data_IF_262082493864
#
_entry.id   IF_262082493864
#
_cell.length_a   1.000
_cell.length_b   1.000
_cell.length_c   1.000
_cell.angle_alpha   90.00
_cell.angle_beta   90.00
_cell.angle_gamma   90.00
#
_symmetry.space_group_name_H-M   'P 1'
#
loop_
_entity.id
_entity.type
_entity.pdbx_description
1 polymer ?
#
# COMPACT_ATOMS: atom_id res chain seq x y z
N UNK A 1 -13.68 45.10 39.22
CA UNK A 1 -13.68 45.23 37.77
C UNK A 1 -12.65 43.95 37.14
N UNK A 2 -12.74 42.74 37.55
CA UNK A 2 -12.31 41.41 37.32
C UNK A 2 -12.66 40.51 37.35
N UNK A 3 -14.13 40.62 37.64
CA UNK A 3 -14.73 39.32 37.57
C UNK A 3 -15.52 38.99 36.57
N UNK A 4 -16.16 40.06 34.95
CA UNK A 4 -16.97 39.72 33.97
C UNK A 4 -16.24 39.28 32.75
N UNK A 5 -14.83 39.07 33.02
CA UNK A 5 -13.86 38.76 31.81
C UNK A 5 -14.14 37.25 31.74
N UNK A 6 -14.33 36.75 32.57
CA UNK A 6 -14.32 34.98 32.67
C UNK A 6 -15.10 34.48 31.92
N UNK A 7 -16.52 34.63 31.97
CA UNK A 7 -17.77 34.40 31.70
C UNK A 7 -18.16 34.45 29.76
N UNK A 8 -17.26 35.35 29.80
CA UNK A 8 -17.39 35.77 27.78
C UNK A 8 -16.46 34.94 27.31
N UNK A 9 -15.38 34.39 27.86
CA UNK A 9 -14.56 33.40 27.21
C UNK A 9 -15.36 31.84 27.34
N UNK A 10 -16.04 31.62 27.90
CA UNK A 10 -16.19 30.49 28.15
C UNK A 10 -17.53 30.01 27.80
N UNK A 11 -18.48 31.03 27.14
CA UNK A 11 -19.55 31.00 26.28
C UNK A 11 -18.81 31.11 24.70
N UNK A 12 -17.82 31.59 24.17
CA UNK A 12 -17.64 31.91 23.03
C UNK A 12 -17.35 30.35 22.20
N UNK A 13 -16.97 29.51 22.88
CA UNK A 13 -15.99 28.02 22.71
C UNK A 13 -16.68 26.97 22.15
N UNK A 14 -18.17 27.27 22.33
CA UNK A 14 -18.99 25.95 22.44
C UNK A 14 -19.99 26.14 21.23
N UNK A 15 -20.02 27.02 19.94
CA UNK A 15 -20.20 27.09 18.60
C UNK A 15 -19.49 26.85 17.33
N UNK A 16 -18.10 26.83 17.42
CA UNK A 16 -17.21 25.94 16.72
C UNK A 16 -17.25 24.39 16.17
N UNK A 17 -18.10 24.14 16.77
CA UNK A 17 -18.10 22.47 16.15
C UNK A 17 -19.01 22.43 15.39
N UNK A 18 -18.70 22.87 13.70
CA UNK A 18 -19.28 22.47 12.90
C UNK A 18 -18.71 20.74 12.48
N UNK A 19 -19.41 19.72 13.11
CA UNK A 19 -19.70 18.79 12.45
C UNK A 19 -19.40 18.77 10.99
N UNK A 20 -19.03 18.30 10.16
CA UNK A 20 -18.50 17.78 8.90
C UNK A 20 -19.63 16.63 8.92
N UNK A 21 -20.36 16.68 8.65
CA UNK A 21 -21.30 15.89 8.37
C UNK A 21 -20.90 15.22 7.42
N UNK A 22 -19.47 14.22 6.79
CA UNK A 22 -19.19 13.74 5.82
C UNK A 22 -20.57 12.86 5.04
N UNK A 23 -21.22 13.77 4.15
CA UNK A 23 -22.38 12.89 3.55
C UNK A 23 -21.83 11.31 3.77
N UNK A 24 -23.35 10.87 3.86
CA UNK A 24 -22.68 9.01 3.53
C UNK A 24 -22.94 8.77 2.36
N UNK A 25 -21.72 8.70 1.83
CA UNK A 25 -20.67 8.18 0.30
C UNK A 25 -21.22 6.50 0.21
N UNK A 26 -23.14 6.26 0.41
CA UNK A 26 -23.91 5.61 -0.07
C UNK A 26 -24.43 5.96 -1.63
N UNK A 27 -23.64 6.31 -2.50
CA UNK A 27 -23.33 5.93 -3.54
C UNK A 27 -23.49 4.44 -3.84
N UNK A 28 -24.64 3.79 -4.38
CA UNK A 28 -25.24 3.08 -4.66
C UNK A 28 -24.42 1.78 -5.26
N UNK A 29 -23.08 1.34 -4.67
CA UNK A 29 -22.01 1.03 -4.96
C UNK A 29 -22.10 -0.22 -6.08
N UNK A 30 -23.40 -0.60 -5.89
CA UNK A 30 -23.91 -2.09 -6.76
C UNK A 30 -24.44 -1.91 -8.37
N UNK A 31 -25.05 -0.37 -8.18
CA UNK A 31 -26.01 0.13 -9.23
C UNK A 31 -25.55 0.15 -11.01
N UNK A 32 -24.24 -0.03 -10.91
CA UNK A 32 -23.61 -0.03 -12.50
C UNK A 32 -24.09 -1.83 -12.56
N UNK A 33 -23.18 -2.72 -12.07
CA UNK A 33 -23.35 -4.02 -12.08
C UNK A 33 -25.00 -4.35 -12.07
N UNK A 34 -25.64 -4.02 -10.86
CA UNK A 34 -27.27 -4.34 -11.08
C UNK A 34 -28.05 -4.32 -12.33
N UNK A 35 -27.63 -2.87 -13.11
CA UNK A 35 -27.86 -2.16 -14.22
C UNK A 35 -27.98 -3.35 -15.24
N UNK A 36 -26.71 -3.61 -15.07
CA UNK A 36 -25.94 -4.82 -16.36
C UNK A 36 -25.84 -5.82 -16.38
N UNK A 37 -26.63 -6.56 -15.06
CA UNK A 37 -27.13 -7.80 -14.64
C UNK A 37 -28.53 -8.11 -15.01
N UNK A 38 -29.26 -7.12 -14.72
CA UNK A 38 -30.23 -6.88 -15.14
C UNK A 38 -30.99 -6.89 -16.87
N UNK A 39 -30.08 -5.73 -18.03
CA UNK A 39 -30.05 -5.95 -19.16
C UNK A 39 -29.58 -7.42 -19.54
N UNK A 40 -28.70 -8.38 -18.83
CA UNK A 40 -27.76 -9.95 -19.22
C UNK A 40 -29.59 -10.51 -18.87
N UNK A 41 -29.82 -10.67 -17.86
CA UNK A 41 -30.98 -11.77 -17.93
C UNK A 41 -32.78 -11.02 -18.83
N UNK A 42 -32.31 -9.78 -19.10
CA UNK A 42 -33.22 -9.62 -20.06
C UNK A 42 -33.55 -10.09 -21.71
N UNK A 43 -31.61 -9.71 -21.97
CA UNK A 43 -31.33 -10.24 -23.02
C UNK A 43 -31.34 -12.03 -23.38
N UNK A 44 -31.17 -12.47 -21.68
CA UNK A 44 -31.94 -14.13 -22.18
C UNK A 44 -33.27 -14.41 -21.94
N UNK A 45 -34.08 -13.72 -21.57
CA UNK A 45 -35.84 -13.80 -21.79
C UNK A 45 -36.09 -12.98 -23.61
N UNK A 46 -35.40 -12.02 -23.79
CA UNK A 46 -35.51 -11.43 -25.28
C UNK A 46 -35.18 -12.11 -26.62
N UNK A 47 -34.17 -12.69 -26.79
CA UNK A 47 -33.31 -13.09 -27.66
C UNK A 47 -32.82 -14.96 -27.03
N UNK A 48 -33.93 -15.50 -26.57
CA UNK A 48 -33.27 -16.83 -26.32
C UNK A 48 -32.92 -17.95 -27.51
N UNK A 49 -33.42 -17.14 -29.14
CA UNK A 49 -33.06 -18.08 -29.96
C UNK A 49 -31.76 -17.85 -30.32
N UNK A 50 -31.30 -16.77 -30.29
CA UNK A 50 -29.85 -15.90 -30.72
C UNK A 50 -28.63 -15.39 -29.56
N UNK A 51 -28.41 -16.79 -29.25
CA UNK A 51 -27.31 -17.08 -28.51
C UNK A 51 -26.24 -16.22 -28.28
N UNK A 52 -25.70 -15.70 -29.65
CA UNK A 52 -24.50 -14.20 -29.70
C UNK A 52 -24.76 -13.11 -29.11
N UNK A 53 -26.17 -12.55 -29.12
CA UNK A 53 -26.52 -11.84 -28.40
C UNK A 53 -26.63 -11.43 -26.91
N UNK A 54 -26.85 -12.70 -26.66
CA UNK A 54 -26.72 -13.05 -25.07
C UNK A 54 -25.46 -13.19 -24.72
N UNK A 55 -24.61 -13.90 -25.00
CA UNK A 55 -23.40 -13.58 -24.80
C UNK A 55 -22.29 -12.45 -24.84
N UNK A 56 -22.59 -11.13 -25.88
CA UNK A 56 -22.80 -10.03 -25.88
C UNK A 56 -22.89 -9.02 -24.42
N UNK A 57 -23.81 -10.06 -24.15
CA UNK A 57 -24.57 -9.15 -22.83
C UNK A 57 -23.96 -9.35 -21.39
N UNK A 58 -23.92 -11.10 -21.49
CA UNK A 58 -22.90 -11.62 -20.59
C UNK A 58 -21.09 -10.87 -20.71
N UNK A 59 -20.73 -11.04 -21.84
CA UNK A 59 -19.54 -10.39 -21.88
C UNK A 59 -19.55 -9.06 -21.22
N UNK A 60 -20.50 -7.99 -21.69
CA UNK A 60 -20.04 -6.53 -20.78
C UNK A 60 -20.39 -6.88 -19.47
N UNK A 61 -21.06 -7.26 -19.10
CA UNK A 61 -21.33 -7.56 -17.49
C UNK A 61 -19.56 -8.36 -16.96
N UNK A 62 -19.45 -8.97 -17.81
CA UNK A 62 -18.41 -9.11 -16.88
C UNK A 62 -17.15 -7.97 -16.71
N UNK A 63 -16.64 -7.80 -18.66
CA UNK A 63 -15.78 -6.39 -18.55
C UNK A 63 -16.37 -5.33 -18.06
N UNK A 64 -17.46 -4.75 -17.43
CA UNK A 64 -17.89 -3.74 -16.23
C UNK A 64 -17.32 -4.02 -15.06
N UNK A 65 -17.67 -5.46 -14.48
CA UNK A 65 -17.42 -6.23 -13.25
C UNK A 65 -15.89 -5.99 -12.80
N UNK A 66 -15.43 -6.80 -13.79
CA UNK A 66 -13.73 -6.28 -13.70
C UNK A 66 -13.12 -5.16 -13.38
N UNK A 67 -13.75 -4.40 -14.42
CA UNK A 67 -12.76 -3.32 -14.91
C UNK A 67 -13.77 -2.05 -13.36
N UNK A 68 -14.47 -2.32 -12.94
CA UNK A 68 -14.83 -1.49 -11.64
C UNK A 68 -14.59 -2.05 -10.58
N UNK A 69 -14.35 -3.24 -10.61
CA UNK A 69 -13.09 -4.28 -9.55
C UNK A 69 -12.12 -3.51 -9.30
N UNK A 70 -11.65 -3.18 -10.37
CA UNK A 70 -9.94 -2.79 -10.91
C UNK A 70 -9.85 -1.66 -10.33
N UNK A 71 -10.58 -0.46 -10.63
CA UNK A 71 -10.70 0.92 -10.29
C UNK A 71 -11.12 1.00 -8.61
N UNK A 72 -11.90 0.40 -8.20
CA UNK A 72 -12.04 0.53 -6.80
C UNK A 72 -11.32 -0.16 -6.15
N UNK A 73 -10.05 -1.33 -6.38
CA UNK A 73 -9.07 -1.83 -5.44
C UNK A 73 -8.04 -0.41 -5.38
N UNK A 74 -7.76 0.18 -7.10
CA UNK A 74 -6.65 1.42 -7.20
C UNK A 74 -7.00 2.79 -6.13
N UNK A 75 -8.49 2.75 -5.69
CA UNK A 75 -8.91 3.95 -4.83
C UNK A 75 -8.83 3.47 -3.36
N UNK A 76 -8.63 2.53 -3.50
CA UNK A 76 -8.29 1.20 -1.70
C UNK A 76 -9.97 0.83 -1.18
N UNK A 77 -10.37 1.16 -2.32
CA UNK A 77 -12.01 0.76 -1.91
C UNK A 77 -12.22 -1.25 -2.03
N UNK A 78 -11.10 -1.59 -1.07
CA UNK A 78 -10.94 -3.37 -1.19
C UNK A 78 -12.60 -3.77 -0.88
N UNK A 79 -13.25 -3.85 0.03
CA UNK A 79 -14.45 -3.89 0.21
C UNK A 79 -15.54 -3.97 -0.71
N UNK A 80 -15.33 -2.66 -1.78
CA UNK A 80 -16.74 -2.43 -2.38
C UNK A 80 -16.06 -3.17 -3.99
N UNK A 81 -14.77 -3.45 -3.98
CA UNK A 81 -14.18 -4.16 -5.01
C UNK A 81 -14.32 -5.96 -5.12
N UNK A 82 -14.55 -6.61 -3.67
CA UNK A 82 -15.11 -7.53 -3.62
C UNK A 82 -16.38 -8.05 -4.04
N UNK A 83 -17.30 -7.24 -3.39
CA UNK A 83 -18.61 -6.81 -3.59
C UNK A 83 -19.34 -6.51 -4.65
N UNK A 84 -18.61 -5.91 -5.10
CA UNK A 84 -18.74 -5.99 -7.10
C UNK A 84 -19.14 -7.05 -7.80
N UNK A 85 -17.50 -8.07 -7.42
CA UNK A 85 -17.53 -9.36 -7.88
C UNK A 85 -18.57 -10.17 -7.52
N UNK A 86 -18.77 -10.39 -6.28
CA UNK A 86 -19.60 -10.82 -5.57
C UNK A 86 -20.95 -10.91 -6.15
N UNK A 87 -21.42 -9.59 -6.40
CA UNK A 87 -22.48 -9.44 -6.93
C UNK A 87 -23.26 -9.41 -8.44
N UNK A 88 -21.62 -9.12 -9.22
CA UNK A 88 -21.45 -10.14 -10.51
C UNK A 88 -21.64 -11.28 -10.68
N UNK A 89 -21.51 -12.00 -9.69
CA UNK A 89 -21.55 -14.01 -9.66
C UNK A 89 -22.64 -14.17 -9.34
N UNK A 90 -23.53 -13.40 -8.92
CA UNK A 90 -24.87 -13.69 -8.36
C UNK A 90 -25.98 -13.69 -9.57
N UNK A 91 -25.30 -13.05 -10.83
CA UNK A 91 -25.99 -12.94 -12.26
C UNK A 91 -25.59 -14.34 -13.26
N UNK A 92 -24.17 -14.32 -12.75
CA UNK A 92 -23.15 -15.57 -13.28
C UNK A 92 -22.35 -16.29 -12.53
N UNK A 93 -23.59 -17.36 -11.88
CA UNK A 93 -22.44 -18.56 -10.95
C UNK A 93 -21.39 -19.13 -11.49
N UNK A 94 -20.14 -19.53 -11.42
CA UNK A 94 -19.11 -20.22 -11.45
C UNK A 94 -18.43 -19.26 -13.34
N UNK A 95 -18.18 -18.04 -13.07
CA UNK A 95 -17.78 -17.58 -13.80
C UNK A 95 -16.36 -17.22 -13.75
N UNK A 96 -15.55 -18.28 -14.17
CA UNK A 96 -14.00 -18.32 -13.83
C UNK A 96 -13.20 -17.27 -14.05
N UNK A 97 -13.36 -16.23 -14.71
CA UNK A 97 -12.83 -14.30 -14.17
C UNK A 97 -13.11 -13.94 -13.39
N UNK A 98 -14.09 -14.12 -13.04
CA UNK A 98 -15.19 -13.45 -11.77
C UNK A 98 -14.77 -14.05 -10.60
N UNK A 99 -14.42 -15.27 -10.50
CA UNK A 99 -14.07 -15.82 -9.23
C UNK A 99 -12.17 -15.95 -9.24
N UNK A 100 -11.77 -15.75 -10.14
CA UNK A 100 -10.05 -15.64 -10.24
C UNK A 100 -9.79 -14.10 -9.52
N UNK A 101 -10.74 -13.02 -10.34
CA UNK A 101 -10.95 -11.89 -9.81
C UNK A 101 -10.87 -11.62 -8.13
N UNK A 102 -12.17 -12.39 -7.65
CA UNK A 102 -12.40 -12.22 -6.23
C UNK A 102 -11.35 -13.40 -5.55
N UNK A 103 -11.01 -14.21 -5.93
CA UNK A 103 -10.10 -14.37 -5.00
C UNK A 103 -8.56 -14.10 -4.60
N UNK A 104 -8.28 -13.08 -5.75
CA UNK A 104 -6.82 -11.92 -5.97
C UNK A 104 -7.45 -11.25 -5.34
N UNK A 105 -8.48 -10.67 -5.54
CA UNK A 105 -8.86 -9.06 -4.21
C UNK A 105 -9.02 -9.55 -3.01
N UNK A 106 -9.52 -10.66 -2.55
CA UNK A 106 -9.30 -10.82 -1.28
C UNK A 106 -8.31 -11.11 -0.43
N UNK A 107 -7.23 -11.72 -1.62
CA UNK A 107 -5.79 -12.17 -0.95
C UNK A 107 -5.44 -10.53 -0.70
N UNK A 108 -5.58 -9.95 -1.93
CA UNK A 108 -4.70 -8.48 -1.71
C UNK A 108 -5.41 -7.72 -0.75
N UNK A 109 -6.90 -7.61 -0.33
CA UNK A 109 -7.36 -7.15 0.91
C UNK A 109 -6.60 -7.51 2.22
N UNK A 110 -6.46 -8.98 2.06
CA UNK A 110 -6.26 -9.53 3.31
C UNK A 110 -4.10 -9.05 3.91
N UNK A 111 -3.61 -9.02 2.63
CA UNK A 111 -1.88 -8.46 3.18
C UNK A 111 -2.14 -6.87 2.94
N UNK A 112 -3.06 -6.60 2.21
CA UNK A 112 -3.23 -4.53 2.84
C UNK A 112 -3.09 -4.41 4.13
N UNK A 113 -4.48 -5.54 4.69
CA UNK A 113 -4.99 -5.22 6.24
C UNK A 113 -3.57 -5.61 7.06
N UNK A 114 -2.93 -6.49 6.54
CA UNK A 114 -1.89 -7.34 7.27
C UNK A 114 -0.86 -6.42 7.59
N UNK A 115 -0.76 -5.83 6.35
CA UNK A 115 0.67 -4.25 6.00
C UNK A 115 0.02 -3.25 6.93
N UNK A 116 -1.27 -2.61 7.15
CA UNK A 116 -1.84 -1.54 7.66
C UNK A 116 -1.52 -2.10 9.68
N UNK A 117 -1.64 -3.41 9.90
CA UNK A 117 -1.76 -3.57 11.28
C UNK A 117 0.03 -3.86 11.44
N UNK A 118 0.65 -3.81 10.75
CA UNK A 118 2.02 -4.20 10.86
C UNK A 118 2.47 -2.32 11.18
N UNK A 119 2.27 -1.66 10.14
CA UNK A 119 2.14 -0.15 10.25
C UNK A 119 2.26 -0.04 11.76
N UNK A 120 0.95 -0.17 12.00
CA UNK A 120 0.02 0.22 13.71
C UNK A 120 1.43 -0.22 14.64
N UNK A 121 1.55 -1.44 14.38
CA UNK A 121 2.16 -2.05 15.25
C UNK A 121 3.32 -1.45 15.56
N UNK A 122 4.12 -0.90 14.61
CA UNK A 122 5.70 -0.44 14.38
C UNK A 122 5.21 0.94 14.89
N UNK A 123 4.04 1.74 14.92
CA UNK A 123 3.60 3.04 15.38
C UNK A 123 3.18 3.42 17.08
N UNK A 124 3.10 1.96 18.03
CA UNK A 124 2.74 1.53 18.74
C UNK A 124 3.64 1.70 19.64
N UNK A 125 4.42 0.99 18.86
CA UNK A 125 5.84 0.65 20.04
C UNK A 125 6.47 1.99 20.05
N UNK A 126 6.39 2.92 18.71
CA UNK A 126 7.44 4.09 18.64
C UNK A 126 6.67 5.45 19.91
N UNK A 127 5.55 4.83 20.06
CA UNK A 127 4.84 5.61 20.67
C UNK A 127 5.65 5.38 22.24
N UNK A 128 5.27 3.94 22.63
CA UNK A 128 5.49 3.65 24.27
C UNK A 128 6.60 3.91 24.49
N UNK A 129 7.74 4.04 23.42
CA UNK A 129 9.29 3.73 23.74
C UNK A 129 9.32 5.09 24.11
N UNK A 130 8.75 6.83 23.35
CA UNK A 130 8.99 8.07 23.35
C UNK A 130 8.05 8.17 24.93
N UNK A 131 6.78 7.40 25.06
CA UNK A 131 6.16 7.49 26.95
C UNK A 131 7.71 6.94 27.64
N UNK A 132 8.25 5.93 27.53
CA UNK A 132 9.10 5.84 28.86
C UNK A 132 10.23 6.70 28.87
N UNK A 133 11.01 7.49 27.64
CA UNK A 133 11.96 8.49 28.32
C UNK A 133 11.05 9.58 28.70
N UNK A 134 10.05 9.79 28.15
CA UNK A 134 9.24 10.92 29.10
C UNK A 134 9.14 10.72 30.42
N UNK A 135 8.47 9.53 31.07
CA UNK A 135 8.51 9.27 32.51
C UNK A 135 9.54 9.13 32.99
N UNK A 136 10.90 8.34 32.22
CA UNK A 136 11.91 8.69 33.40
C UNK A 136 12.74 10.19 33.00
N UNK A 137 12.35 11.13 32.65
CA UNK A 137 12.20 12.70 32.58
C UNK A 137 12.18 13.07 33.88
N UNK A 138 10.59 12.73 33.56
CA UNK A 138 9.78 13.05 34.81
C UNK A 138 10.71 12.75 36.41
N UNK A 139 11.41 11.81 36.89
CA UNK A 139 11.71 11.27 37.87
C UNK A 139 12.55 11.58 37.94
N UNK A 140 13.18 12.25 37.13
CA UNK A 140 14.41 13.51 37.68
C UNK A 140 14.09 14.98 38.20
N UNK A 141 12.65 15.24 37.56
CA UNK A 141 12.46 16.90 37.97
C UNK A 141 11.33 16.45 39.15
N UNK A 142 10.83 15.60 39.47
CA UNK A 142 9.73 15.11 40.46
C UNK A 142 10.49 14.37 41.74
N UNK A 143 9.58 14.39 42.72
CA UNK A 143 9.88 13.43 43.89
C UNK A 143 9.20 12.08 43.54
N UNK A 144 9.99 10.96 43.33
CA UNK A 144 9.27 9.81 43.05
C UNK A 144 7.94 9.33 43.62
N UNK A 145 7.29 8.87 43.75
CA UNK A 145 5.61 8.72 44.21
C UNK A 145 5.69 6.69 43.74
N UNK A 146 4.98 5.96 44.35
CA UNK A 146 4.38 4.94 43.97
C UNK A 146 3.30 5.17 42.65
N UNK A 147 2.80 6.28 42.33
CA UNK A 147 2.15 6.00 41.33
C UNK A 147 3.06 6.26 40.26
N UNK A 148 4.00 6.79 40.22
CA UNK A 148 5.18 6.94 38.93
C UNK A 148 5.94 5.50 38.92
N UNK A 149 6.20 4.67 40.18
CA UNK A 149 6.88 3.73 39.57
C UNK A 149 5.75 2.36 38.72
N UNK A 150 4.33 2.32 39.26
CA UNK A 150 3.81 1.74 38.95
C UNK A 150 3.61 2.13 37.59
N UNK A 151 3.42 3.25 36.77
CA UNK A 151 3.23 3.99 35.57
C UNK A 151 4.28 3.22 34.52
N UNK A 152 5.63 3.82 35.11
CA UNK A 152 6.87 3.00 34.36
C UNK A 152 6.78 1.71 34.80
N UNK A 153 6.72 0.69 35.19
CA UNK A 153 6.63 -0.61 35.69
C UNK A 153 5.77 -1.12 34.61
N UNK A 154 4.35 -0.42 34.60
CA UNK A 154 3.23 -0.92 33.35
C UNK A 154 3.51 -0.32 31.70
N UNK A 155 4.40 0.72 31.21
CA UNK A 155 5.12 0.96 30.59
C UNK A 155 6.13 0.14 29.68
N UNK A 156 6.91 -0.23 30.72
CA UNK A 156 7.79 -1.13 30.74
C UNK A 156 7.40 -2.99 30.36
N UNK A 157 6.48 -3.39 30.89
CA UNK A 157 5.48 -4.71 30.65
C UNK A 157 4.94 -4.42 29.41
N UNK A 158 4.55 -3.34 28.96
CA UNK A 158 3.73 -3.04 27.12
C UNK A 158 4.81 -3.24 26.64
N UNK A 159 5.96 -2.65 26.74
CA UNK A 159 6.77 -2.41 25.90
C UNK A 159 7.75 -3.83 25.54
N UNK A 160 7.66 -4.71 26.61
CA UNK A 160 8.37 -5.72 26.33
C UNK A 160 7.41 -7.02 25.60
N UNK A 161 6.01 -6.97 25.71
CA UNK A 161 5.19 -7.39 25.17
C UNK A 161 5.11 -7.51 23.72
N UNK A 162 5.44 -6.20 22.96
CA UNK A 162 5.39 -5.70 22.10
C UNK A 162 7.13 -6.24 21.25
N UNK A 163 7.87 -6.74 21.72
CA UNK A 163 8.86 -7.30 21.28
C UNK A 163 9.16 -8.09 20.13
N UNK A 164 8.26 -9.32 20.40
CA UNK A 164 8.08 -10.20 19.90
C UNK A 164 6.80 -10.07 18.15
N UNK A 165 6.01 -9.55 18.64
CA UNK A 165 5.40 -8.88 17.60
C UNK A 165 6.05 -7.90 16.74
N UNK A 166 6.65 -7.03 16.86
CA UNK A 166 7.81 -6.79 16.37
C UNK A 166 8.82 -7.23 14.78
N UNK A 167 9.47 -8.45 16.07
CA UNK A 167 10.55 -9.48 15.81
C UNK A 167 9.54 -10.08 14.30
N UNK A 168 8.02 -10.57 14.64
CA UNK A 168 7.07 -11.67 13.93
C UNK A 168 6.65 -10.19 12.62
N UNK A 169 6.61 -9.02 12.70
CA UNK A 169 6.68 -8.12 11.66
C UNK A 169 7.68 -7.82 10.67
N UNK A 170 8.78 -8.12 11.43
CA UNK A 170 10.10 -7.72 10.56
C UNK A 170 9.79 -9.04 9.59
N UNK A 171 9.93 -10.57 9.89
CA UNK A 171 10.12 -11.66 9.26
C UNK A 171 8.96 -11.66 8.14
N UNK A 172 7.28 -11.40 8.51
CA UNK A 172 6.55 -11.21 7.46
C UNK A 172 7.27 -10.17 6.43
N UNK A 173 7.30 -8.86 6.74
CA UNK A 173 7.19 -7.85 5.89
C UNK A 173 8.95 -8.59 4.53
N UNK A 174 10.06 -8.80 5.64
CA UNK A 174 11.03 -9.68 4.83
C UNK A 174 10.29 -10.68 3.66
N UNK A 175 9.46 -11.23 3.79
CA UNK A 175 8.77 -12.27 3.03
C UNK A 175 7.81 -11.41 1.83
N UNK A 176 7.53 -10.51 1.91
CA UNK A 176 6.77 -9.69 1.28
C UNK A 176 7.44 -8.65 0.24
N UNK A 177 9.20 -8.58 0.91
CA UNK A 177 10.19 -7.43 -0.16
C UNK A 177 9.52 -6.37 0.88
N UNK A 178 8.82 -5.90 1.89
CA UNK A 178 8.68 -4.50 2.08
C UNK A 178 9.76 -4.07 3.19
N UNK A 179 11.18 -3.75 2.61
CA UNK A 179 12.38 -3.89 3.38
C UNK A 179 12.08 -2.83 4.54
N UNK A 180 12.11 -1.32 4.01
CA UNK A 180 11.82 -0.46 5.21
C UNK A 180 11.00 -0.71 6.56
N UNK A 181 10.17 -1.21 6.04
CA UNK A 181 8.93 -1.22 7.20
C UNK A 181 9.63 -2.77 8.20
N UNK A 182 10.21 -3.83 7.75
CA UNK A 182 10.97 -4.87 8.26
C UNK A 182 12.29 -3.84 9.39
N UNK A 183 12.91 -3.52 8.60
CA UNK A 183 13.92 -2.92 9.06
C UNK A 183 13.71 -1.98 9.83
N UNK A 184 12.26 -0.66 10.51
CA UNK A 184 11.45 -0.32 11.41
C UNK A 184 11.21 -1.07 12.39
N UNK A 185 10.64 -2.40 11.95
CA UNK A 185 10.40 -3.45 13.29
C UNK A 185 11.30 -3.47 13.75
N UNK A 186 12.54 -4.43 12.87
CA UNK A 186 13.51 -5.10 13.87
C UNK A 186 14.41 -3.65 14.66
N UNK A 187 14.23 -2.32 14.49
CA UNK A 187 14.73 -1.54 15.23
C UNK A 187 14.46 -1.34 16.22
N UNK A 188 13.07 -1.19 16.35
CA UNK A 188 11.96 -1.19 17.30
C UNK A 188 12.14 -1.93 18.34
N UNK A 189 12.36 -3.28 17.90
CA UNK A 189 12.12 -4.61 18.55
C UNK A 189 13.90 -4.25 19.16
N UNK A 190 14.67 -4.16 18.78
CA UNK A 190 15.95 -4.13 19.19
C UNK A 190 16.17 -3.27 20.50
N UNK A 191 15.54 -2.02 20.13
CA UNK A 191 15.57 -0.69 21.20
C UNK A 191 14.81 -1.41 22.96
N UNK A 192 14.01 -2.32 22.19
CA UNK A 192 13.29 -2.97 23.42
C UNK A 192 13.85 -3.86 24.00
N UNK A 193 14.49 -4.95 23.61
CA UNK A 193 14.94 -6.37 23.98
C UNK A 193 16.42 -6.44 23.89
N UNK A 194 17.21 -5.50 23.33
CA UNK A 194 18.76 -5.69 22.87
C UNK A 194 18.92 -6.13 21.51
N UNK A 195 20.13 -5.82 20.54
CA UNK A 195 20.53 -6.51 19.64
C UNK A 195 20.70 -8.05 19.40
N UNK A 196 21.11 -8.56 20.65
CA UNK A 196 21.06 -10.09 20.41
C UNK A 196 19.58 -10.57 20.03
N UNK A 197 18.63 -9.94 20.61
CA UNK A 197 16.78 -10.59 20.19
C UNK A 197 17.03 -10.64 18.55
N UNK A 198 17.22 -10.06 17.98
CA UNK A 198 16.94 -9.32 16.52
C UNK A 198 17.86 -10.33 16.19
N UNK A 199 18.98 -10.64 15.77
CA UNK A 199 20.32 -10.75 15.26
C UNK A 199 19.89 -11.40 14.35
N UNK A 200 19.45 -12.76 13.96
CA UNK A 200 19.33 -13.82 13.17
C UNK A 200 18.06 -12.97 11.99
N UNK A 201 17.08 -11.65 12.28
CA UNK A 201 16.25 -11.55 11.38
C UNK A 201 17.19 -10.28 10.56
N UNK A 202 18.27 -9.83 11.60
CA UNK A 202 18.48 -8.70 10.76
C UNK A 202 19.97 -9.08 9.49
N UNK A 203 20.35 -10.04 9.94
CA UNK A 203 21.20 -10.78 9.27
C UNK A 203 20.42 -11.83 7.55
N UNK A 204 19.05 -11.53 8.01
CA UNK A 204 18.40 -12.23 6.93
C UNK A 204 18.29 -10.85 6.19
N UNK A 205 17.67 -9.79 6.58
CA UNK A 205 17.41 -8.57 6.29
C UNK A 205 18.70 -7.98 4.86
N UNK A 206 19.60 -8.13 5.61
CA UNK A 206 21.03 -7.41 4.86
C UNK A 206 21.31 -8.85 3.97
N UNK A 207 21.08 -10.21 3.85
CA UNK A 207 21.09 -10.66 2.73
C UNK A 207 20.44 -10.36 1.58
N UNK A 208 18.77 -10.07 2.02
CA UNK A 208 18.18 -9.70 1.05
C UNK A 208 18.47 -8.34 0.21
N UNK A 209 18.95 -7.06 1.02
CA UNK A 209 19.12 -6.42 0.26
C UNK A 209 20.55 -6.13 -0.79
N UNK A 210 21.65 -6.93 0.02
CA UNK A 210 22.65 -7.04 -0.65
C UNK A 210 22.08 -8.21 -2.13
N UNK A 211 21.69 -9.27 -2.10
CA UNK A 211 20.87 -9.82 -2.71
C UNK A 211 20.14 -8.93 -4.44
N UNK A 212 19.41 -8.28 -3.49
CA UNK A 212 18.57 -7.05 -4.16
C UNK A 212 19.31 -6.54 -5.44
N UNK A 213 20.57 -5.74 -4.36
CA UNK A 213 21.62 -4.71 -5.21
C UNK A 213 22.67 -4.97 -6.25
N UNK A 214 23.16 -6.58 -5.85
CA UNK A 214 23.99 -7.13 -6.86
C UNK A 214 22.50 -7.22 -8.02
N UNK A 215 21.69 -8.26 -8.13
CA UNK A 215 20.55 -7.80 -9.34
C UNK A 215 20.41 -6.49 -10.01
N UNK A 216 20.07 -5.62 -9.41
CA UNK A 216 20.47 -4.31 -10.29
C UNK A 216 21.79 -3.78 -10.79
N UNK A 217 22.82 -4.30 -10.15
CA UNK A 217 23.86 -4.26 -11.21
C UNK A 217 23.95 -5.04 -12.33
N UNK A 218 23.54 -5.95 -12.20
CA UNK A 218 23.68 -7.16 -13.36
C UNK A 218 22.97 -6.40 -14.82
N UNK A 219 21.74 -5.90 -14.34
CA UNK A 219 21.16 -5.01 -15.29
C UNK A 219 21.70 -3.60 -16.05
N UNK A 220 22.76 -3.21 -15.23
CA UNK A 220 23.26 -1.95 -15.78
C UNK A 220 24.89 -2.43 -16.50
N UNK A 221 25.58 -3.23 -16.74
CA UNK A 221 26.57 -3.66 -17.73
C UNK A 221 25.95 -2.85 -19.14
N UNK A 222 26.58 -1.84 -19.48
CA UNK A 222 26.30 -1.79 -20.83
C UNK A 222 27.07 -2.22 -21.82
N UNK A 223 26.49 -3.01 -22.74
CA UNK A 223 26.37 -3.51 -24.24
C UNK A 223 28.01 -2.80 -24.35
N UNK A 224 29.05 -4.30 -24.99
CA UNK A 224 29.99 -3.16 -25.26
C UNK A 224 29.53 -2.75 -27.36
N UNK A 225 30.00 -1.71 -27.03
CA UNK A 225 29.26 -0.89 -28.07
C UNK A 225 30.15 -1.54 -29.45
N UNK A 226 29.19 -0.96 -30.32
CA UNK A 226 30.08 -1.99 -31.67
C UNK A 226 30.96 -1.25 -32.16
N UNK A 227 32.28 -2.65 -32.83
CA UNK A 227 33.30 -2.13 -32.73
C UNK A 227 33.63 -0.99 -34.52
N UNK A 228 33.93 0.23 -34.21
CA UNK A 228 33.94 1.55 -34.88
C UNK A 228 34.83 0.78 -36.01
N UNK A 229 34.75 0.42 -37.43
CA UNK A 229 35.94 -0.20 -38.25
C UNK A 229 36.26 1.02 -39.28
N UNK A 230 37.24 1.77 -38.27
CA UNK A 230 38.38 2.61 -39.24
C UNK A 230 38.67 1.84 -40.67
N UNK A 231 37.92 2.96 -41.45
CA UNK A 231 37.90 2.50 -43.00
C UNK A 231 39.02 3.84 -43.25
N UNK A 232 40.37 3.31 -42.94
CA UNK A 232 41.78 3.91 -43.71
C UNK A 232 41.34 4.35 -45.23
N UNK A 233 40.73 5.66 -45.58
CA UNK A 233 40.79 5.87 -47.34
C UNK A 233 41.51 6.83 -47.35
N UNK A 234 42.41 6.45 -47.58
CA UNK A 234 44.11 6.87 -48.68
C UNK A 234 43.78 8.26 -49.31
N UNK A 235 44.21 9.06 -48.98
CA UNK A 235 44.11 10.31 -50.50
C UNK A 235 44.95 9.80 -51.09
N UNK A 236 45.02 10.16 -52.71
CA UNK A 236 45.68 10.21 -54.33
C UNK A 236 44.62 10.99 -54.88
N UNK A 237 45.58 11.76 -55.08
CA UNK A 237 45.43 13.30 -56.20
C UNK A 237 45.16 12.81 -57.81
N UNK A 238 44.22 13.06 -58.30
CA UNK A 238 44.33 13.30 -59.87
C UNK A 238 43.43 14.60 -60.21
N UNK A 239 43.94 15.79 -60.07
CA UNK A 239 43.96 16.74 -61.79
C UNK A 239 43.07 16.07 -63.07
N UNK A 240 41.79 17.01 -63.29
CA UNK A 240 41.90 18.03 -64.32
C UNK A 240 40.52 18.69 -64.66
N UNK A 241 40.89 20.00 -64.54
CA UNK A 241 39.70 21.32 -64.88
C UNK A 241 38.50 20.75 -65.94
N UNK A 242 37.65 21.29 -66.14
CA UNK A 242 37.37 22.62 -66.66
C UNK A 242 35.74 22.94 -66.71
N UNK A 243 35.65 24.48 -66.07
CA UNK A 243 34.83 25.36 -66.68
C UNK A 243 32.96 25.47 -66.88
N UNK A 244 32.75 25.97 -66.56
CA UNK A 244 31.24 26.98 -66.84
C UNK A 244 30.21 27.20 -66.24
N UNK A 245 29.62 27.32 -65.49
CA UNK A 245 28.50 28.94 -65.91
C UNK A 245 27.04 28.11 -65.95
N UNK A 246 25.74 29.06 -65.44
CA UNK A 246 24.74 28.47 -65.54
C UNK A 246 23.55 29.04 -66.15
N UNK A 247 23.12 27.78 -66.32
CA UNK A 247 21.09 28.96 -66.04
C UNK A 247 20.05 28.33 -65.67
#
# INVERSE_FOLDING_TARGET
MRQWLVILLVTGMLLAGGCSVTPSRDTDILSPVTRAGTEYEQARELYAEDPAIIDLYRDRLVELSLTLAQHRRQEGEWYAAERTLEHALTYLPEHDRLQQALDETARQRQAQMQHTRDQALAAEAQYELARRTALREQVRLQETDYLHDWRLSRNTRRLEALAEPLRNCARRNLERDALELAERCLELAGQIRGEDFVQDTLQALQARRTSAEQATTEVTAPAPAPAQTRTTTSNNNRSRNASCAPA
#
